data_IF_938476830857
#
_entry.id   IF_938476830857
#
_cell.length_a   1.000
_cell.length_b   1.000
_cell.length_c   1.000
_cell.angle_alpha   90.00
_cell.angle_beta   90.00
_cell.angle_gamma   90.00
#
_symmetry.space_group_name_H-M   'P 1'
#
loop_
_entity.id
_entity.type
_entity.pdbx_description
1 polymer ?
#
# COMPACT_ATOMS: atom_id res chain seq x y z
N UNK A 1 0.43 13.12 -10.02
CA UNK A 1 0.89 12.18 -9.01
C UNK A 1 -0.16 12.46 -7.65
N UNK A 2 -0.85 11.41 -7.32
CA UNK A 2 -1.86 11.35 -6.00
C UNK A 2 -0.82 11.46 -4.53
N UNK A 3 -1.25 12.15 -3.76
CA UNK A 3 -0.85 12.16 -2.56
C UNK A 3 -2.39 11.18 -1.55
N UNK A 4 -1.93 9.61 -1.60
CA UNK A 4 -3.10 9.06 -0.84
C UNK A 4 -2.66 9.35 0.67
N UNK A 5 -4.10 9.69 1.28
CA UNK A 5 -3.71 10.05 3.32
C UNK A 5 -4.30 8.84 3.71
N UNK A 6 -3.67 7.95 3.77
CA UNK A 6 -3.97 6.28 4.33
C UNK A 6 -4.41 6.42 6.04
N UNK A 7 -5.60 6.30 6.58
CA UNK A 7 -5.12 6.28 7.86
C UNK A 7 -4.77 5.35 9.16
N UNK A 8 -3.37 5.47 9.01
CA UNK A 8 -2.97 4.15 10.42
C UNK A 8 -3.84 4.11 11.43
N UNK A 9 -4.74 3.84 11.60
CA UNK A 9 -5.79 3.19 12.48
C UNK A 9 -5.30 2.52 13.88
N UNK A 10 -3.94 2.10 13.54
CA UNK A 10 -3.28 1.81 15.05
C UNK A 10 -1.88 2.35 15.45
N UNK A 11 -1.96 3.81 14.80
CA UNK A 11 -0.66 4.31 15.39
C UNK A 11 -1.26 5.67 16.12
N UNK A 12 -0.51 6.14 17.24
CA UNK A 12 -0.55 7.27 17.76
C UNK A 12 -0.01 8.57 16.55
N UNK A 13 -0.97 10.10 16.96
CA UNK A 13 -0.47 10.73 16.01
C UNK A 13 0.77 11.32 15.82
N UNK A 14 1.55 11.18 16.94
CA UNK A 14 2.87 11.67 17.39
C UNK A 14 3.96 10.84 16.93
N UNK A 15 4.11 9.29 16.08
CA UNK A 15 4.64 8.71 15.46
C UNK A 15 5.14 9.43 13.98
N UNK A 16 6.18 9.87 14.35
CA UNK A 16 6.97 10.46 13.45
C UNK A 16 6.98 9.64 11.83
N UNK A 17 6.44 9.10 11.13
CA UNK A 17 6.24 7.89 10.08
C UNK A 17 5.89 8.45 8.93
N UNK A 18 6.56 7.80 7.80
CA UNK A 18 6.18 7.76 6.21
C UNK A 18 6.13 6.66 6.26
N UNK A 19 5.79 6.11 4.86
CA UNK A 19 5.13 4.58 4.55
C UNK A 19 5.55 5.02 2.76
N UNK A 20 6.43 4.13 2.27
CA UNK A 20 6.73 3.97 0.64
C UNK A 20 6.73 2.44 0.47
N UNK A 21 7.16 2.58 -1.16
CA UNK A 21 8.22 1.22 -1.34
C UNK A 21 9.73 1.85 -1.16
N UNK A 22 10.24 0.77 -0.33
CA UNK A 22 12.01 1.39 -0.72
C UNK A 22 13.09 1.09 -1.18
N UNK A 23 13.82 1.85 -1.57
CA UNK A 23 14.94 1.19 -2.52
C UNK A 23 15.98 1.34 -2.07
N UNK A 24 17.35 0.57 -2.53
CA UNK A 24 18.62 0.77 -2.23
C UNK A 24 19.31 1.92 -2.81
N UNK A 25 19.88 2.84 -1.92
CA UNK A 25 20.62 3.93 -2.31
C UNK A 25 21.82 4.76 -0.98
N UNK A 26 22.62 4.72 -1.40
CA UNK A 26 23.71 5.66 -0.89
C UNK A 26 23.38 6.76 0.68
N UNK A 27 21.90 7.29 0.05
CA UNK A 27 21.74 8.18 1.88
C UNK A 27 20.82 7.51 2.48
N UNK A 28 21.05 7.92 3.99
CA UNK A 28 20.51 7.53 5.25
C UNK A 28 18.90 7.40 4.88
N UNK A 29 18.33 8.43 4.25
CA UNK A 29 16.97 7.73 3.65
C UNK A 29 17.05 7.28 2.44
N UNK A 30 16.76 5.79 2.11
CA UNK A 30 16.64 5.07 1.07
C UNK A 30 15.85 5.41 0.06
N UNK A 31 16.51 5.71 -0.85
CA UNK A 31 15.61 6.20 -2.00
C UNK A 31 14.53 5.39 -2.34
N UNK A 32 12.95 6.23 -2.10
CA UNK A 32 11.58 5.83 -1.95
C UNK A 32 11.24 6.07 -3.17
N UNK A 33 11.30 5.10 -4.39
CA UNK A 33 10.54 5.52 -5.59
C UNK A 33 9.01 5.89 -5.63
N UNK A 34 9.08 7.57 -5.82
CA UNK A 34 8.26 8.19 -5.77
C UNK A 34 6.87 8.14 -6.82
N UNK A 35 7.27 7.49 -7.46
CA UNK A 35 6.65 7.34 -8.29
C UNK A 35 5.09 6.30 -8.12
N UNK A 36 5.29 5.35 -7.26
CA UNK A 36 4.27 4.58 -6.22
C UNK A 36 3.01 5.61 -5.46
N UNK A 37 3.72 6.53 -4.73
CA UNK A 37 3.46 7.62 -4.12
C UNK A 37 3.54 6.87 -2.60
N UNK A 38 3.53 7.90 -1.71
CA UNK A 38 3.75 8.05 -0.16
C UNK A 38 3.18 8.16 1.00
N UNK A 39 2.36 7.90 2.08
CA UNK A 39 2.04 8.46 3.34
C UNK A 39 2.56 8.75 4.09
N UNK A 40 2.65 10.17 4.37
CA UNK A 40 3.35 11.22 5.88
C UNK A 40 2.25 11.17 6.73
N UNK A 41 2.82 10.42 8.34
CA UNK A 41 2.11 11.21 9.08
C UNK A 41 1.31 13.29 9.54
N UNK A 42 0.38 13.17 9.85
CA UNK A 42 0.08 14.95 10.23
C UNK A 42 1.22 15.47 11.05
N UNK A 43 1.79 14.80 12.12
CA UNK A 43 2.83 15.35 12.64
C UNK A 43 4.36 15.25 11.43
N UNK A 44 4.51 14.34 11.18
CA UNK A 44 6.05 14.57 9.79
C UNK A 44 5.40 15.99 8.94
N UNK A 45 4.85 16.08 8.40
CA UNK A 45 3.95 16.71 7.43
C UNK A 45 3.61 18.35 7.93
N UNK A 46 3.89 18.57 9.06
CA UNK A 46 3.40 19.51 9.83
C UNK A 46 5.39 20.07 10.10
N UNK A 47 5.79 19.13 10.63
CA UNK A 47 7.31 19.34 10.78
C UNK A 47 7.81 19.81 9.43
N UNK A 48 7.79 19.29 8.44
CA UNK A 48 8.36 19.45 7.18
C UNK A 48 7.86 20.94 6.72
N UNK A 49 6.71 21.13 6.85
CA UNK A 49 6.02 22.79 6.67
C UNK A 49 6.39 23.70 7.15
N UNK A 50 6.81 23.54 8.77
CA UNK A 50 7.06 24.73 9.48
C UNK A 50 8.97 24.71 9.71
N UNK A 51 9.58 23.76 8.69
CA UNK A 51 10.87 23.78 8.71
C UNK A 51 11.45 24.96 8.28
N UNK A 52 13.11 25.17 9.46
CA UNK A 52 13.28 26.65 9.09
C UNK A 52 13.98 26.45 7.59
N UNK A 53 14.14 27.53 7.48
CA UNK A 53 14.62 28.53 5.87
C UNK A 53 15.86 27.51 5.67
N UNK A 54 16.50 26.95 4.58
CA UNK A 54 17.54 26.14 4.22
C UNK A 54 17.63 24.84 4.65
N UNK A 55 16.85 24.20 5.52
CA UNK A 55 16.96 22.79 6.13
C UNK A 55 16.88 22.45 5.72
N UNK A 56 16.53 21.68 4.72
CA UNK A 56 16.19 21.23 3.18
C UNK A 56 16.75 21.33 2.10
N UNK A 57 17.47 20.13 1.49
CA UNK A 57 17.94 20.36 -0.13
C UNK A 57 16.85 20.89 -0.86
N UNK A 58 16.83 21.56 -2.16
CA UNK A 58 16.02 22.54 -3.23
C UNK A 58 17.16 22.06 -4.28
N UNK A 59 16.78 20.98 -5.49
CA UNK A 59 17.24 21.19 -7.04
C UNK A 59 16.40 20.60 -7.62
N UNK A 60 15.21 20.29 -7.51
CA UNK A 60 13.85 20.51 -8.36
C UNK A 60 14.02 19.31 -9.38
N UNK A 61 14.63 18.28 -9.40
CA UNK A 61 14.81 17.40 -10.28
C UNK A 61 14.79 15.45 -9.46
N UNK A 62 14.71 15.61 -8.67
CA UNK A 62 14.69 14.37 -7.99
C UNK A 62 13.77 14.44 -6.19
N UNK A 63 12.56 15.44 -6.43
CA UNK A 63 11.86 15.10 -5.82
C UNK A 63 11.58 14.07 -4.19
N UNK A 64 11.30 12.71 -4.69
CA UNK A 64 11.61 11.84 -3.63
C UNK A 64 12.57 11.32 -2.96
N UNK A 65 13.95 11.83 -3.19
CA UNK A 65 15.17 11.82 -2.78
C UNK A 65 15.22 13.10 -1.68
N UNK A 66 14.70 14.23 -2.39
CA UNK A 66 14.95 15.63 -1.06
C UNK A 66 13.72 15.49 -0.08
N UNK A 67 12.40 15.01 -0.67
CA UNK A 67 11.92 14.42 0.72
C UNK A 67 12.20 13.45 1.34
N UNK A 68 12.91 12.67 0.98
CA UNK A 68 13.70 11.65 2.05
C UNK A 68 14.90 12.64 2.74
N UNK A 69 15.41 13.28 2.34
CA UNK A 69 16.54 13.93 3.05
C UNK A 69 16.04 14.65 3.86
N UNK A 70 15.18 15.54 3.48
CA UNK A 70 14.57 16.59 4.46
C UNK A 70 13.58 16.13 5.44
N UNK A 71 12.98 14.71 5.20
CA UNK A 71 11.93 14.81 6.60
C UNK A 71 13.52 13.49 7.68
N UNK A 72 14.07 13.14 6.62
CA UNK A 72 15.36 12.77 7.67
C UNK A 72 16.06 13.36 8.59
N UNK A 73 16.41 14.90 7.92
CA UNK A 73 16.80 15.65 8.51
C UNK A 73 15.76 16.56 9.79
N UNK A 74 15.13 16.58 9.68
CA UNK A 74 13.30 16.58 10.57
C UNK A 74 13.02 15.41 11.70
N UNK A 75 14.46 14.08 11.66
CA UNK A 75 13.59 13.25 12.74
C UNK A 75 12.51 12.64 12.03
N UNK A 76 12.25 12.34 11.10
CA UNK A 76 11.00 12.09 10.73
C UNK A 76 11.84 10.07 10.34
N UNK A 77 11.19 9.33 10.36
CA UNK A 77 11.79 8.29 10.27
C UNK A 77 11.30 7.13 8.96
N UNK A 78 11.38 6.63 8.36
CA UNK A 78 10.81 5.92 7.31
C UNK A 78 10.79 4.39 7.74
N UNK A 79 9.56 3.76 7.09
CA UNK A 79 9.28 2.34 7.79
C UNK A 79 9.23 1.71 6.58
N UNK A 80 8.92 -0.08 6.93
CA UNK A 80 8.76 -0.79 5.96
C UNK A 80 7.26 -0.87 6.10
N UNK A 81 6.79 -0.63 4.61
CA UNK A 81 5.14 -0.81 4.36
C UNK A 81 4.58 -1.99 3.60
N UNK A 82 5.64 -2.96 3.98
CA UNK A 82 5.10 -4.44 3.40
C UNK A 82 4.02 -4.88 4.79
N UNK A 83 3.40 -5.64 4.40
CA UNK A 83 2.33 -6.36 4.96
C UNK A 83 3.48 -7.72 5.83
N UNK A 84 2.91 -8.33 6.71
CA UNK A 84 3.50 -8.97 7.36
C UNK A 84 3.73 -10.59 6.88
N UNK A 85 3.30 -10.55 5.47
CA UNK A 85 3.98 -11.66 4.88
C UNK A 85 5.19 -10.98 3.51
N UNK A 86 5.18 -10.26 4.24
CA UNK A 86 6.40 -9.06 3.03
C UNK A 86 6.11 -8.52 2.04
N UNK A 87 4.98 -8.69 1.62
CA UNK A 87 4.43 -8.43 0.45
C UNK A 87 4.16 -6.92 0.34
N UNK A 88 4.49 -6.42 -1.24
CA UNK A 88 4.08 -4.58 -1.13
C UNK A 88 2.99 -3.75 -1.16
N UNK A 89 2.96 -2.92 -0.59
CA UNK A 89 1.58 -2.29 -0.20
C UNK A 89 1.93 -0.86 -1.29
N UNK A 90 2.70 -0.33 -1.53
CA UNK A 90 3.25 0.63 -2.59
C UNK A 90 3.95 -0.07 -3.63
N UNK A 91 3.50 -0.45 -5.06
CA UNK A 91 3.74 -0.99 -5.91
C UNK A 91 4.28 -0.24 -6.79
N UNK A 92 5.54 -0.10 -7.34
CA UNK A 92 6.44 1.01 -8.04
C UNK A 92 6.01 0.40 -9.88
N UNK A 93 5.08 -0.05 -9.96
CA UNK A 93 5.02 -0.52 -11.63
C UNK A 93 3.50 -0.95 -11.63
N UNK A 94 3.18 -1.32 -13.08
CA UNK A 94 1.85 -1.55 -12.75
C UNK A 94 0.98 -2.97 -12.38
N UNK A 95 0.27 -3.09 -12.19
CA UNK A 95 -0.65 -4.61 -11.31
C UNK A 95 -0.51 -5.57 -12.30
N UNK A 96 -0.41 -5.12 -13.67
CA UNK A 96 -0.36 -6.53 -14.33
C UNK A 96 1.29 -7.13 -14.52
N UNK A 97 2.08 -5.78 -14.55
CA UNK A 97 3.79 -6.36 -14.31
C UNK A 97 4.24 -6.86 -13.03
N UNK A 98 3.62 -6.53 -12.26
CA UNK A 98 4.20 -6.82 -10.79
C UNK A 98 3.82 -8.13 -10.85
N UNK A 99 1.96 -8.42 -10.94
CA UNK A 99 1.61 -9.75 -10.67
C UNK A 99 2.63 -11.21 -12.12
N UNK A 100 2.71 -10.37 -13.20
CA UNK A 100 3.22 -11.53 -14.13
C UNK A 100 4.74 -11.56 -14.05
N UNK A 101 5.51 -11.01 -12.72
CA UNK A 101 6.96 -10.90 -12.36
C UNK A 101 7.49 -10.18 -13.46
N UNK A 102 7.54 -9.53 -14.32
CA UNK A 102 7.55 -8.68 -15.44
C UNK A 102 8.16 -7.12 -14.98
N UNK A 103 8.65 -7.59 -13.90
CA UNK A 103 9.00 -6.19 -13.31
C UNK A 103 10.44 -5.75 -13.73
N UNK A 104 10.74 -4.63 -13.83
CA UNK A 104 11.91 -4.28 -15.09
C UNK A 104 13.39 -4.28 -14.10
N UNK A 105 14.28 -4.62 -14.50
CA UNK A 105 15.36 -4.84 -13.43
C UNK A 105 15.87 -4.34 -13.23
N UNK A 106 15.90 -2.40 -13.43
CA UNK A 106 16.40 -1.70 -12.30
C UNK A 106 15.35 -1.89 -10.82
N UNK A 107 14.10 -2.03 -11.31
CA UNK A 107 13.11 -1.85 -9.78
C UNK A 107 13.80 -3.31 -9.06
N UNK A 108 13.63 -3.92 -9.51
CA UNK A 108 14.43 -5.38 -9.17
C UNK A 108 15.75 -5.47 -8.12
N UNK A 109 16.76 -4.20 -9.41
CA UNK A 109 18.13 -4.02 -8.71
C UNK A 109 18.05 -2.90 -7.12
N UNK A 110 17.11 -2.18 -7.46
CA UNK A 110 16.90 -1.02 -6.35
C UNK A 110 16.11 -1.77 -5.41
N UNK A 111 15.09 -2.68 -5.66
CA UNK A 111 14.32 -2.41 -4.15
C UNK A 111 14.91 -3.04 -3.32
N UNK A 112 15.07 -2.52 -1.87
CA UNK A 112 15.05 -2.87 -0.45
C UNK A 112 15.02 -4.05 -0.05
N UNK A 113 13.95 -4.48 -0.32
CA UNK A 113 13.21 -5.65 0.47
C UNK A 113 12.85 -6.51 -0.90
N UNK A 114 14.09 -7.26 -1.42
CA UNK A 114 13.73 -8.61 -2.60
C UNK A 114 12.55 -9.26 -1.87
N UNK A 115 11.44 -9.11 -2.64
CA UNK A 115 10.45 -10.65 -1.99
C UNK A 115 11.14 -11.82 -3.24
N UNK A 116 10.89 -12.60 -1.39
CA UNK A 116 10.84 -14.30 -2.61
C UNK A 116 9.65 -14.23 -3.18
N UNK A 117 8.44 -14.35 -2.63
CA UNK A 117 7.81 -14.75 -3.57
C UNK A 117 7.03 -13.79 -4.78
N UNK A 118 6.38 -14.84 -5.78
CA UNK A 118 6.27 -14.56 -6.79
C UNK A 118 4.64 -14.38 -7.37
N UNK A 119 4.39 -13.55 -8.55
CA UNK A 119 2.88 -13.75 -8.62
C UNK A 119 2.05 -12.83 -7.64
N UNK A 120 0.83 -13.49 -7.31
CA UNK A 120 -0.23 -13.02 -6.84
C UNK A 120 0.17 -12.44 -5.48
N UNK A 121 1.28 -13.34 -5.15
CA UNK A 121 1.90 -13.38 -3.70
C UNK A 121 2.91 -12.05 -3.80
N UNK A 122 3.00 -11.39 -4.52
CA UNK A 122 3.85 -10.13 -4.62
C UNK A 122 2.90 -9.16 -4.02
N UNK A 123 2.54 -8.86 -4.19
CA UNK A 123 1.50 -7.93 -3.44
C UNK A 123 0.55 -8.20 -2.25
N UNK A 124 0.48 -7.27 -1.87
CA UNK A 124 -1.03 -7.49 -0.53
C UNK A 124 -2.23 -7.62 -0.44
N UNK A 125 -2.96 -8.20 0.20
CA UNK A 125 -4.35 -8.15 -0.24
C UNK A 125 -4.85 -6.55 -0.16
N UNK A 126 -4.03 -6.07 1.13
CA UNK A 126 -4.57 -4.40 0.82
C UNK A 126 -3.65 -3.95 0.38
N UNK A 127 -3.29 -3.61 -0.99
CA UNK A 127 -2.72 -2.37 -1.58
C UNK A 127 -2.86 -1.01 -1.42
N UNK A 128 -2.06 -0.14 -1.52
CA UNK A 128 -2.28 1.22 -1.10
C UNK A 128 -2.13 1.53 -2.63
N UNK A 129 -1.44 1.42 -2.91
CA UNK A 129 -0.82 2.32 -4.62
C UNK A 129 -0.18 1.84 -5.64
N UNK A 130 -0.78 2.06 -6.55
CA UNK A 130 -0.09 1.46 -8.64
C UNK A 130 0.58 2.34 -8.71
N UNK A 131 1.95 1.96 -9.41
CA UNK A 131 2.80 3.16 -10.67
C UNK A 131 2.17 2.77 -11.67
N UNK A 132 2.15 3.98 -12.99
CA UNK A 132 2.14 3.89 -14.03
C UNK A 132 0.48 3.09 -14.54
N UNK A 133 0.09 3.06 -13.87
CA UNK A 133 -1.72 2.96 -13.95
C UNK A 133 -2.19 4.01 -15.41
N UNK A 134 -2.67 3.73 -16.26
CA UNK A 134 -3.53 4.19 -16.95
C UNK A 134 -4.77 4.61 -17.00
N UNK A 135 -5.41 5.64 -17.39
CA UNK A 135 -6.40 5.65 -17.62
C UNK A 135 -7.77 4.77 -17.25
N UNK A 136 -7.64 3.85 -18.50
CA UNK A 136 -8.43 2.81 -18.53
C UNK A 136 -8.53 1.89 -17.43
N UNK A 137 -6.74 1.52 -17.24
CA UNK A 137 -6.56 0.78 -15.69
C UNK A 137 -7.54 1.03 -14.85
N UNK A 138 -7.61 2.11 -14.24
CA UNK A 138 -7.49 3.13 -13.63
C UNK A 138 -9.58 2.61 -13.41
N UNK A 139 -10.22 2.77 -14.55
CA UNK A 139 -11.35 2.81 -14.57
C UNK A 139 -12.10 1.38 -14.41
N UNK A 140 -10.91 0.28 -14.71
CA UNK A 140 -11.20 -1.29 -14.62
C UNK A 140 -10.71 -1.82 -13.50
N UNK A 141 -9.80 -1.01 -12.72
CA UNK A 141 -9.79 -1.75 -10.80
C UNK A 141 -10.74 -0.34 -9.97
N UNK A 142 -11.33 0.62 -10.45
CA UNK A 142 -12.72 0.91 -9.59
C UNK A 142 -13.42 0.05 -10.26
N UNK A 143 -13.83 -0.14 -11.07
CA UNK A 143 -15.18 -1.38 -11.49
C UNK A 143 -14.92 -2.50 -10.60
N UNK A 144 -14.14 -3.13 -10.58
CA UNK A 144 -13.54 -4.34 -10.18
C UNK A 144 -13.36 -4.31 -8.03
N UNK A 145 -13.51 -3.37 -7.41
CA UNK A 145 -13.34 -2.92 -6.35
C UNK A 145 -14.52 -2.29 -5.63
N UNK A 146 -15.07 -1.33 -6.33
CA UNK A 146 -16.02 -0.71 -6.03
C UNK A 146 -17.70 -1.27 -6.70
N UNK A 147 -17.68 -1.80 -7.55
CA UNK A 147 -18.71 -1.48 -8.59
C UNK A 147 -19.24 -3.75 -8.31
N UNK A 148 -18.48 -4.57 -8.58
CA UNK A 148 -17.97 -5.97 -8.82
C UNK A 148 -18.31 -6.97 -7.96
N UNK A 149 -19.43 -7.05 -7.71
CA UNK A 149 -20.49 -7.95 -6.98
C UNK A 149 -20.11 -9.69 -7.28
N UNK A 150 -18.89 -10.44 -6.74
CA UNK A 150 -18.26 -11.91 -7.38
C UNK A 150 -19.20 -12.51 -5.97
N UNK A 151 -20.20 -13.49 -7.03
CA UNK A 151 -21.02 -13.88 -6.25
C UNK A 151 -20.07 -14.80 -5.33
N UNK A 152 -20.65 -15.28 -4.21
CA UNK A 152 -20.49 -16.38 -2.91
C UNK A 152 -19.15 -15.79 -2.54
N UNK A 153 -18.21 -14.23 -2.50
CA UNK A 153 -17.41 -13.92 -1.75
C UNK A 153 -18.03 -12.54 -0.73
N UNK A 154 -18.04 -12.75 0.48
CA UNK A 154 -18.57 -11.89 1.41
C UNK A 154 -17.60 -10.93 1.36
N UNK A 155 -17.99 -9.61 1.49
CA UNK A 155 -16.49 -8.60 1.57
C UNK A 155 -16.68 -8.10 3.00
N UNK A 156 -15.48 -7.86 3.64
CA UNK A 156 -15.66 -7.06 5.12
C UNK A 156 -16.05 -6.31 5.79
N UNK A 157 -16.99 -5.76 4.52
CA UNK A 157 -17.64 -4.33 4.67
C UNK A 157 -19.05 -4.53 5.12
N UNK A 158 -19.44 -5.88 3.85
CA UNK A 158 -20.76 -6.14 3.87
C UNK A 158 -21.40 -7.07 5.76
N UNK A 159 -20.09 -7.97 6.31
CA UNK A 159 -19.98 -8.36 7.46
C UNK A 159 -20.21 -7.13 8.40
N UNK A 160 -20.19 -5.96 8.51
CA UNK A 160 -20.55 -5.08 9.29
C UNK A 160 -21.85 -4.51 9.32
N UNK A 161 -22.50 -4.72 7.54
CA UNK A 161 -23.60 -4.02 7.90
C UNK A 161 -24.74 -5.08 8.43
N UNK A 162 -24.60 -5.58 8.32
CA UNK A 162 -25.00 -7.49 8.78
C UNK A 162 -25.48 -7.28 10.32
N UNK A 163 -24.39 -6.86 10.87
CA UNK A 163 -24.98 -6.60 12.20
C UNK A 163 -25.59 -5.83 12.96
N UNK A 164 -26.35 -4.95 12.08
CA UNK A 164 -27.59 -4.09 12.37
C UNK A 164 -28.51 -4.49 11.99
N UNK A 165 -28.43 -5.93 11.07
CA UNK A 165 -29.56 -6.76 10.58
C UNK A 165 -30.14 -7.23 11.56
N UNK A 166 -31.70 -7.15 11.97
CA UNK A 166 -32.66 -8.42 13.03
C UNK A 166 -32.40 -10.00 12.37
N UNK A 167 -31.51 -10.24 12.93
CA UNK A 167 -31.59 -11.93 12.56
C UNK A 167 -32.76 -12.61 12.29
N UNK A 168 -33.53 -12.77 10.89
CA UNK A 168 -34.22 -13.41 10.55
C UNK A 168 -33.46 -15.26 10.59
N UNK A 169 -34.12 -16.05 10.93
CA UNK A 169 -33.72 -17.42 10.96
C UNK A 169 -33.46 -18.24 9.81
N UNK A 170 -33.85 -17.43 8.77
CA UNK A 170 -33.11 -18.08 7.07
C UNK A 170 -31.36 -18.21 7.23
N UNK A 171 -30.79 -17.04 7.76
CA UNK A 171 -29.64 -17.12 7.68
C UNK A 171 -28.81 -18.82 8.57
N UNK A 172 -29.04 -19.33 9.50
CA UNK A 172 -28.93 -20.16 10.13
C UNK A 172 -28.09 -21.59 9.18
N UNK A 173 -29.03 -22.01 7.73
CA UNK A 173 -29.08 -23.05 7.22
C UNK A 173 -27.56 -22.69 6.02
N UNK A 174 -27.44 -21.52 5.84
CA UNK A 174 -26.21 -21.28 4.89
C UNK A 174 -24.78 -21.96 5.98
N UNK A 175 -24.70 -21.73 7.11
CA UNK A 175 -23.61 -21.58 7.90
C UNK A 175 -23.43 -22.97 8.48
N UNK A 176 -24.53 -24.21 7.99
CA UNK A 176 -24.42 -25.76 8.28
C UNK A 176 -24.17 -26.30 7.19
N UNK A 177 -23.90 -25.53 5.83
CA UNK A 177 -23.46 -26.49 4.65
C UNK A 177 -22.15 -26.53 4.41
N UNK A 178 -21.00 -25.39 5.16
CA UNK A 178 -19.73 -25.69 4.31
C UNK A 178 -18.93 -26.16 5.63
N UNK A 179 -19.34 -26.94 6.19
CA UNK A 179 -18.11 -28.16 6.95
C UNK A 179 -18.47 -29.73 6.40
N UNK A 180 -19.47 -30.17 5.20
CA UNK A 180 -19.47 -31.48 4.70
C UNK A 180 -19.40 -31.05 3.21
N UNK A 181 -17.81 -31.73 3.00
CA UNK A 181 -17.36 -32.45 2.37
C UNK A 181 -15.96 -32.05 1.03
N UNK A 182 -14.74 -32.33 1.40
CA UNK A 182 -14.08 -32.35 0.64
C UNK A 182 -13.15 -33.66 1.53
N UNK A 183 -13.66 -34.89 1.54
CA UNK A 183 -12.34 -36.12 1.82
C UNK A 183 -12.79 -36.63 0.35
N UNK A 184 -12.15 -36.97 -0.88
CA UNK A 184 -12.22 -37.79 -1.80
C UNK A 184 -10.51 -37.85 -1.97
N UNK A 185 -9.79 -38.86 -2.18
CA UNK A 185 -8.46 -39.25 -3.10
C UNK A 185 -7.98 -38.32 -4.30
#
# INVERSE_FOLDING_TARGET
>A
KHIFVHNCENRKPEHLVWFVNNFNSISFCLVRSGGAGYVISREALNRWAHRPPGKCPEDGNREDVYMCDCLASLGVKAEDSRDSYGRHRFVPSRVTQQLNNNIPKWNRAHNKYKSNQEGMNTVSHYPVSFHYVTSSEMHEIEYFIYHAHVYGIVSGLEAVNTIGAPSNESTKSVLSSTEAKTNLT
#
